data_IF_670116415351
#
_entry.id   IF_670116415351
#
_cell.length_a   1.000
_cell.length_b   1.000
_cell.length_c   1.000
_cell.angle_alpha   90.00
_cell.angle_beta   90.00
_cell.angle_gamma   90.00
#
_symmetry.space_group_name_H-M   'P 1'
#
loop_
_entity.id
_entity.type
_entity.pdbx_description
1 polymer ?
#
# COMPACT_ATOMS: atom_id res chain seq x y z
N UNK A 1 13.57 5.69 -43.09
CA UNK A 1 12.17 4.77 -42.95
C UNK A 1 11.43 5.50 -41.50
N UNK A 2 10.81 5.76 -42.03
CA UNK A 2 10.31 6.69 -40.20
C UNK A 2 9.65 5.24 -39.48
N UNK A 3 10.19 5.13 -37.85
CA UNK A 3 9.06 4.48 -36.99
C UNK A 3 8.00 5.35 -37.00
N UNK A 4 7.35 4.60 -36.76
CA UNK A 4 5.82 5.37 -35.56
C UNK A 4 6.29 5.57 -34.29
N UNK A 5 5.68 6.98 -33.99
CA UNK A 5 5.44 7.08 -32.91
C UNK A 5 4.35 7.15 -32.27
N UNK A 6 4.01 5.59 -31.84
CA UNK A 6 3.03 5.14 -31.21
C UNK A 6 2.35 5.77 -30.13
N UNK A 7 1.47 6.98 -30.17
CA UNK A 7 0.86 8.22 -29.62
C UNK A 7 0.24 7.21 -28.43
N UNK A 8 0.76 7.80 -27.20
CA UNK A 8 0.01 7.17 -25.94
C UNK A 8 -1.33 8.48 -25.57
N UNK A 9 -2.44 8.27 -26.49
CA UNK A 9 -3.39 8.81 -26.79
C UNK A 9 -4.28 7.96 -26.78
N UNK A 10 -5.74 8.01 -25.24
CA UNK A 10 -6.41 7.52 -25.11
C UNK A 10 -7.57 8.27 -26.17
N UNK A 11 -8.31 7.39 -26.65
CA UNK A 11 -9.92 8.35 -27.24
C UNK A 11 -10.51 8.88 -26.79
N UNK A 12 -10.76 10.41 -27.46
CA UNK A 12 -11.48 11.12 -26.72
C UNK A 12 -12.93 10.36 -25.92
N UNK A 13 -13.51 9.66 -26.50
CA UNK A 13 -14.42 8.74 -25.55
C UNK A 13 -14.27 7.93 -24.40
N UNK A 14 -13.11 7.52 -24.51
CA UNK A 14 -12.24 6.99 -23.29
C UNK A 14 -12.12 8.08 -22.34
N UNK A 15 -11.49 8.94 -22.69
CA UNK A 15 -11.30 10.45 -21.84
C UNK A 15 -12.84 10.94 -21.33
N UNK A 16 -13.73 11.18 -22.01
CA UNK A 16 -15.22 11.42 -21.69
C UNK A 16 -15.64 11.15 -20.95
N UNK A 17 -15.59 9.44 -20.84
CA UNK A 17 -16.16 8.57 -20.24
C UNK A 17 -15.49 8.49 -18.65
N UNK A 18 -13.95 8.20 -18.63
CA UNK A 18 -12.90 8.74 -17.27
C UNK A 18 -13.54 9.81 -16.23
N UNK A 19 -13.44 11.29 -17.22
CA UNK A 19 -14.20 12.49 -16.78
C UNK A 19 -15.30 12.32 -16.30
N UNK A 20 -16.30 11.64 -16.98
CA UNK A 20 -17.54 11.49 -16.10
C UNK A 20 -17.75 10.41 -15.06
N UNK A 21 -16.93 9.68 -15.38
CA UNK A 21 -16.67 8.71 -14.19
C UNK A 21 -15.83 9.78 -12.82
N UNK A 22 -15.32 10.81 -12.69
CA UNK A 22 -14.47 11.69 -12.26
C UNK A 22 -12.93 11.25 -11.75
N UNK A 23 -12.36 10.22 -12.66
CA UNK A 23 -11.38 10.24 -12.63
C UNK A 23 -10.43 10.54 -14.06
N UNK A 24 -8.92 10.77 -13.48
CA UNK A 24 -8.16 10.92 -14.37
C UNK A 24 -7.27 10.06 -15.07
N UNK A 25 -7.41 9.42 -16.36
CA UNK A 25 -6.86 7.93 -17.05
C UNK A 25 -5.24 8.81 -17.35
N UNK A 26 -5.17 9.50 -17.53
CA UNK A 26 -3.55 10.36 -17.51
C UNK A 26 -2.94 9.82 -16.27
N UNK A 27 -3.12 10.11 -14.92
CA UNK A 27 -3.08 10.17 -14.12
C UNK A 27 -2.77 8.55 -13.26
N UNK A 28 -3.15 7.57 -13.92
CA UNK A 28 -2.87 6.22 -13.89
C UNK A 28 -1.16 5.84 -14.28
N UNK A 29 -1.00 5.28 -12.83
CA UNK A 29 0.55 4.69 -13.14
C UNK A 29 0.65 3.19 -13.21
N UNK A 30 -0.26 2.48 -12.73
CA UNK A 30 -0.05 1.31 -12.55
C UNK A 30 -1.25 0.46 -13.66
N UNK A 31 -1.22 -0.62 -14.32
CA UNK A 31 -2.22 -1.44 -15.28
C UNK A 31 -2.02 -3.13 -14.60
N UNK A 32 -2.91 -3.70 -14.49
CA UNK A 32 -2.83 -4.89 -13.69
C UNK A 32 -3.12 -5.93 -15.04
N UNK A 33 -3.45 -5.52 -16.05
CA UNK A 33 -3.69 -6.57 -16.85
C UNK A 33 -4.00 -5.72 -18.62
N UNK A 34 -3.26 -6.15 -19.42
CA UNK A 34 -3.72 -5.84 -21.13
C UNK A 34 -3.50 -6.88 -21.56
N UNK A 35 -5.25 -7.00 -22.61
CA UNK A 35 -5.60 -7.99 -23.29
C UNK A 35 -5.70 -7.18 -24.33
N UNK A 36 -5.96 -8.32 -25.66
CA UNK A 36 -6.04 -7.37 -26.90
C UNK A 36 -7.50 -8.78 -27.18
N UNK A 37 -8.35 -7.59 -27.37
CA UNK A 37 -9.63 -8.34 -27.25
C UNK A 37 -10.40 -7.64 -28.68
N UNK A 38 -11.32 -8.55 -29.54
CA UNK A 38 -11.82 -8.10 -30.93
C UNK A 38 -10.98 -6.74 -31.71
N UNK A 39 -9.97 -7.22 -31.72
CA UNK A 39 -9.13 -6.06 -32.48
C UNK A 39 -8.81 -4.62 -32.13
N UNK A 40 -9.10 -4.47 -30.65
CA UNK A 40 -8.97 -3.20 -29.54
C UNK A 40 -7.80 -3.89 -28.21
N UNK A 41 -7.42 -3.07 -27.85
CA UNK A 41 -6.78 -3.13 -26.49
C UNK A 41 -7.63 -2.64 -25.05
N UNK A 42 -7.78 -3.57 -24.85
CA UNK A 42 -8.42 -3.96 -22.86
C UNK A 42 -7.40 -3.57 -21.73
N UNK A 43 -7.79 -3.05 -20.74
CA UNK A 43 -6.10 -2.14 -19.83
C UNK A 43 -7.20 -2.74 -18.58
N UNK A 44 -7.12 -3.60 -17.57
CA UNK A 44 -7.67 -3.35 -16.22
C UNK A 44 -6.84 -2.68 -15.06
N UNK A 45 -7.58 -2.26 -14.36
CA UNK A 45 -6.94 -0.83 -13.13
C UNK A 45 -6.74 -1.78 -12.53
N UNK A 46 -5.78 -1.36 -11.18
CA UNK A 46 -5.77 -1.84 -9.22
C UNK A 46 -6.64 -0.76 -9.14
N UNK A 47 -7.67 -0.88 -8.32
CA UNK A 47 -8.70 0.22 -7.72
C UNK A 47 -7.65 0.61 -7.02
N UNK A 48 -6.52 0.64 -6.56
CA UNK A 48 -5.67 1.42 -5.68
C UNK A 48 -5.43 2.24 -6.71
N UNK A 49 -5.06 2.38 -8.12
CA UNK A 49 -4.32 3.07 -9.05
C UNK A 49 -5.47 4.24 -9.73
N UNK A 50 -6.56 3.19 -9.63
CA UNK A 50 -8.15 4.07 -9.51
C UNK A 50 -8.58 5.43 -8.62
N UNK A 51 -8.50 4.92 -7.63
CA UNK A 51 -8.45 5.79 -6.43
C UNK A 51 -7.64 6.80 -5.99
N UNK A 52 -6.02 6.43 -6.59
CA UNK A 52 -5.60 7.64 -6.88
C UNK A 52 -5.44 8.60 -8.01
N UNK A 53 -5.60 8.06 -9.28
CA UNK A 53 -6.07 9.24 -10.49
C UNK A 53 -7.47 9.71 -9.97
N UNK A 54 -8.18 9.29 -9.29
CA UNK A 54 -9.53 9.96 -8.85
C UNK A 54 -9.35 11.17 -7.88
N UNK A 55 -8.68 10.91 -7.13
CA UNK A 55 -7.84 12.38 -6.20
C UNK A 55 -6.85 13.34 -7.06
N UNK A 56 -6.15 12.89 -7.85
CA UNK A 56 -5.72 13.68 -8.58
C UNK A 56 -6.69 15.02 -9.38
N UNK A 57 -7.73 14.20 -9.34
CA UNK A 57 -8.66 14.87 -10.46
C UNK A 57 -9.55 16.51 -10.50
N UNK A 58 -9.19 16.64 -9.17
CA UNK A 58 -9.69 18.05 -8.83
C UNK A 58 -11.36 17.85 -8.57
N UNK A 59 -12.35 16.51 -9.12
CA UNK A 59 -13.35 15.99 -8.96
C UNK A 59 -12.98 15.15 -7.95
N UNK A 60 -13.46 15.67 -6.73
CA UNK A 60 -13.76 14.76 -4.94
C UNK A 60 -14.86 13.84 -4.92
N UNK A 61 -13.98 12.22 -5.77
CA UNK A 61 -14.44 10.81 -5.49
C UNK A 61 -14.31 11.33 -3.67
N UNK A 62 -14.66 10.84 -2.55
CA UNK A 62 -14.33 10.51 -1.45
C UNK A 62 -13.66 9.22 -1.35
N UNK A 63 -12.14 9.71 -0.58
CA UNK A 63 -10.94 8.89 -0.60
C UNK A 63 -11.47 7.28 -0.96
N UNK A 64 -11.38 6.39 -1.76
CA UNK A 64 -12.09 5.04 -2.15
C UNK A 64 -13.11 4.73 -0.53
N UNK A 65 -13.55 5.33 0.32
CA UNK A 65 -14.47 5.27 1.41
C UNK A 65 -13.80 4.96 2.54
N UNK A 66 -12.04 5.37 2.99
CA UNK A 66 -11.25 5.35 3.50
C UNK A 66 -11.13 6.66 4.41
N UNK A 67 -10.55 6.14 5.73
CA UNK A 67 -10.28 7.15 6.90
C UNK A 67 -9.00 8.39 6.52
N UNK A 68 -8.68 8.03 5.09
CA UNK A 68 -6.85 8.47 4.83
C UNK A 68 -7.25 9.16 3.48
N UNK A 69 -5.91 9.46 2.88
CA UNK A 69 -5.63 9.88 1.31
C UNK A 69 -4.26 9.36 1.07
N UNK A 70 -4.09 9.03 0.03
CA UNK A 70 -3.60 8.61 -1.14
C UNK A 70 -2.48 9.47 -1.24
N UNK A 71 -0.79 9.19 -0.51
CA UNK A 71 -0.18 10.42 -0.97
C UNK A 71 1.32 9.45 -1.71
N UNK A 72 1.67 10.64 -2.56
CA UNK A 72 3.40 10.02 -3.22
C UNK A 72 4.54 10.46 -2.24
N UNK A 73 5.20 9.31 -2.10
CA UNK A 73 6.17 9.04 -1.02
C UNK A 73 7.46 8.55 -1.75
N UNK A 74 8.65 9.27 -1.45
CA UNK A 74 9.87 8.99 -1.61
C UNK A 74 10.64 7.92 -0.46
N UNK A 75 10.41 6.86 -0.55
CA UNK A 75 11.01 6.36 0.42
C UNK A 75 12.16 5.45 0.10
N UNK A 76 12.98 5.38 1.23
CA UNK A 76 14.64 4.99 1.04
C UNK A 76 14.09 3.16 1.59
N UNK A 77 13.81 2.65 0.41
CA UNK A 77 13.71 0.71 0.74
C UNK A 77 13.95 0.15 -0.67
N UNK A 78 14.74 -0.78 -0.32
CA UNK A 78 15.23 -2.38 -1.05
C UNK A 78 14.26 -2.25 -2.12
N UNK A 79 14.68 -2.66 -3.58
CA UNK A 79 13.42 -3.42 -4.23
C UNK A 79 12.77 -4.51 -3.60
N UNK A 80 13.48 -4.85 -3.22
CA UNK A 80 12.77 -6.65 -2.93
C UNK A 80 11.59 -6.52 -1.87
N UNK A 81 11.88 -4.78 -1.30
CA UNK A 81 10.72 -4.69 -0.29
C UNK A 81 9.68 -3.74 -0.68
N UNK A 82 9.85 -2.67 -1.66
CA UNK A 82 9.11 -2.41 -2.26
C UNK A 82 8.11 -3.12 -3.22
N UNK A 83 8.62 -4.07 -3.97
CA UNK A 83 7.91 -5.35 -4.59
C UNK A 83 6.94 -6.39 -3.68
N UNK A 84 7.31 -6.61 -2.81
CA UNK A 84 6.69 -7.08 -1.35
C UNK A 84 5.43 -5.96 -0.94
N UNK A 85 6.06 -4.77 -0.58
CA UNK A 85 4.61 -4.04 -0.58
C UNK A 85 3.81 -4.04 -1.49
N UNK A 86 4.02 -3.70 -2.73
CA UNK A 86 3.20 -3.39 -3.79
C UNK A 86 2.10 -4.89 -3.89
N UNK A 87 2.94 -6.08 -3.69
CA UNK A 87 2.60 -7.63 -3.80
C UNK A 87 1.26 -7.71 -2.36
N UNK A 88 1.64 -7.14 -1.11
CA UNK A 88 0.81 -7.44 0.01
C UNK A 88 -0.53 -6.07 0.30
N UNK A 89 -0.05 -5.06 -0.77
CA UNK A 89 -1.02 -4.11 -0.34
C UNK A 89 -1.89 -3.74 -1.69
N UNK A 90 -1.07 -4.03 -3.09
CA UNK A 90 -1.76 -3.66 -4.38
C UNK A 90 -1.43 -2.07 -4.58
N UNK A 91 -0.86 -1.46 -3.50
CA UNK A 91 -0.88 0.07 -4.00
C UNK A 91 0.09 0.22 -5.03
N UNK A 92 0.38 0.96 -5.69
CA UNK A 92 1.17 1.36 -6.78
C UNK A 92 2.77 1.44 -5.61
N UNK A 93 3.97 1.42 -6.16
CA UNK A 93 5.34 1.78 -5.77
C UNK A 93 4.84 3.14 -5.64
N UNK A 94 6.08 3.34 -4.56
CA UNK A 94 6.01 4.96 -3.95
C UNK A 94 4.75 5.56 -3.65
N UNK A 95 3.81 4.69 -3.23
CA UNK A 95 2.86 5.73 -2.81
C UNK A 95 2.64 4.59 -1.13
N UNK A 96 1.63 6.31 -0.45
CA UNK A 96 1.55 5.62 0.98
C UNK A 96 -0.20 6.49 1.80
N UNK A 97 -0.96 5.51 2.25
CA UNK A 97 -2.43 5.90 2.29
C UNK A 97 -1.81 6.47 4.11
N UNK A 98 -1.89 7.85 3.57
CA UNK A 98 -2.26 8.78 4.72
C UNK A 98 -3.11 9.20 5.99
N UNK A 99 -2.64 8.83 7.00
CA UNK A 99 -3.98 9.54 8.59
C UNK A 99 -3.77 10.52 8.22
N UNK A 100 -4.29 11.72 8.88
CA UNK A 100 -4.17 12.96 9.23
C UNK A 100 -5.34 13.41 10.55
N UNK A 101 -4.96 13.73 11.91
CA UNK A 101 -5.49 13.85 12.69
C UNK A 101 -4.76 15.91 13.16
N UNK A 102 -5.25 16.66 13.18
CA UNK A 102 -4.55 18.07 13.15
C UNK A 102 -3.48 17.94 12.81
N UNK A 103 -2.34 18.54 13.48
CA UNK A 103 -0.93 17.91 13.11
C UNK A 103 -0.82 16.41 12.77
N UNK A 104 -0.93 15.31 13.62
CA UNK A 104 -0.74 14.41 13.92
C UNK A 104 -0.85 13.28 12.36
N UNK A 105 0.49 12.95 11.50
CA UNK A 105 0.39 12.39 10.33
C UNK A 105 1.53 10.98 10.62
N UNK A 106 0.16 9.96 10.43
CA UNK A 106 0.55 8.46 10.17
C UNK A 106 0.36 8.09 8.54
N UNK A 107 1.31 7.58 8.29
CA UNK A 107 1.38 6.78 6.80
C UNK A 107 1.33 5.39 6.77
N UNK A 108 0.98 4.47 5.96
CA UNK A 108 0.33 3.43 5.84
C UNK A 108 0.92 2.98 4.85
N UNK A 109 1.22 1.26 4.57
CA UNK A 109 1.83 0.95 2.79
C UNK A 109 0.82 0.76 1.83
N UNK A 110 -0.80 0.83 2.35
CA UNK A 110 -2.00 0.61 1.80
C UNK A 110 -2.96 0.62 3.02
N UNK A 111 -4.72 0.54 2.27
CA UNK A 111 -5.74 0.64 2.22
C UNK A 111 -6.74 -0.14 1.54
N UNK A 112 -7.11 -1.50 2.18
CA UNK A 112 -8.12 -1.93 1.60
C UNK A 112 -9.57 -1.32 2.12
N UNK A 113 -10.49 -0.85 0.72
CA UNK A 113 -11.76 -0.14 1.19
C UNK A 113 -12.58 -1.01 1.15
N UNK A 114 -12.84 -2.16 0.68
CA UNK A 114 -13.60 -3.73 1.24
C UNK A 114 -13.57 -4.21 2.69
N UNK A 115 -12.36 -4.96 2.67
CA UNK A 115 -11.94 -5.07 4.54
C UNK A 115 -12.50 -3.96 5.40
N UNK A 116 -12.41 -2.73 5.12
CA UNK A 116 -12.15 -1.56 5.49
C UNK A 116 -10.82 -1.88 6.71
N UNK A 117 -9.40 -1.92 5.93
CA UNK A 117 -8.60 -2.25 6.81
C UNK A 117 -7.35 -0.99 6.39
N UNK A 118 -6.46 -0.75 7.13
CA UNK A 118 -5.28 -0.28 6.83
C UNK A 118 -4.39 -1.12 7.11
N UNK A 119 -3.41 -1.16 6.27
CA UNK A 119 -2.27 -2.33 5.55
C UNK A 119 -0.33 -1.81 5.95
N UNK A 120 0.26 -2.74 6.63
CA UNK A 120 1.46 -2.76 6.87
C UNK A 120 2.30 -3.67 5.97
N UNK A 121 3.24 -3.57 5.25
CA UNK A 121 4.23 -4.28 4.82
C UNK A 121 5.91 -4.22 5.12
N UNK A 122 5.72 -5.36 6.35
CA UNK A 122 7.11 -5.71 6.59
C UNK A 122 7.80 -6.90 5.65
N UNK A 123 8.48 -6.74 4.36
CA UNK A 123 9.15 -7.41 3.73
C UNK A 123 10.42 -8.29 4.15
N UNK A 124 11.07 -9.18 3.52
CA UNK A 124 11.82 -10.44 3.86
C UNK A 124 12.98 -9.21 4.95
N UNK A 125 14.22 -9.83 6.20
CA UNK A 125 15.06 -10.02 6.27
C UNK A 125 15.17 -9.26 7.96
N UNK A 126 13.81 -9.74 8.97
CA UNK A 126 13.98 -9.17 10.01
C UNK A 126 14.09 -10.34 10.95
N UNK A 127 13.98 -11.67 10.59
CA UNK A 127 13.96 -12.86 11.08
C UNK A 127 15.61 -13.08 11.75
N UNK A 128 16.52 -12.71 11.02
CA UNK A 128 18.25 -12.61 11.15
C UNK A 128 18.52 -11.88 12.71
N UNK A 129 17.20 -10.78 12.95
CA UNK A 129 17.83 -10.29 14.14
C UNK A 129 16.91 -10.43 15.09
N UNK A 130 16.00 -12.12 14.92
CA UNK A 130 15.71 -12.72 16.12
C UNK A 130 16.57 -13.68 16.53
N UNK A 131 16.53 -13.47 17.85
CA UNK A 131 17.33 -15.22 18.57
C UNK A 131 16.40 -16.24 18.58
N UNK A 132 17.30 -17.28 19.24
CA UNK A 132 16.83 -18.53 18.92
C UNK A 132 15.32 -18.58 20.09
N UNK A 133 15.58 -17.56 21.06
CA UNK A 133 14.46 -17.68 22.15
C UNK A 133 13.36 -16.54 22.26
N UNK A 134 13.51 -16.00 20.86
CA UNK A 134 12.31 -14.97 20.36
C UNK A 134 12.43 -13.67 21.07
N UNK A 135 13.62 -13.85 21.56
CA UNK A 135 14.03 -11.86 21.71
C UNK A 135 15.01 -11.42 20.50
N UNK A 136 15.06 -10.60 20.27
CA UNK A 136 15.42 -9.59 19.50
C UNK A 136 17.33 -9.67 19.98
N UNK A 137 17.99 -9.35 18.82
CA UNK A 137 19.66 -9.39 19.08
C UNK A 137 19.76 -8.23 20.27
N UNK A 138 20.64 -8.13 20.78
CA UNK A 138 20.85 -6.72 21.96
C UNK A 138 21.01 -5.38 20.65
N UNK A 139 22.03 -5.68 19.52
CA UNK A 139 22.33 -4.47 19.27
C UNK A 139 21.52 -3.94 18.16
N UNK A 140 20.07 -4.69 18.23
CA UNK A 140 18.85 -4.22 17.30
C UNK A 140 18.68 -3.12 17.61
N UNK A 141 18.67 -1.53 17.35
CA UNK A 141 17.77 -1.27 18.31
C UNK A 141 16.69 -0.21 17.49
N UNK A 142 16.33 -1.18 16.40
CA UNK A 142 15.33 -1.01 15.10
C UNK A 142 13.82 -1.56 16.12
N UNK A 143 13.59 -2.26 16.76
CA UNK A 143 12.56 -2.45 17.51
C UNK A 143 11.52 -1.75 17.80
N UNK A 144 12.69 -0.53 18.79
CA UNK A 144 12.08 0.44 19.24
C UNK A 144 11.06 1.28 18.30
N UNK A 145 11.71 1.50 17.25
CA UNK A 145 10.69 2.83 16.40
C UNK A 145 10.20 1.73 15.68
N UNK A 146 9.80 0.61 15.31
CA UNK A 146 8.47 -0.23 14.68
C UNK A 146 7.23 -0.49 15.94
N UNK A 147 7.55 -0.73 16.97
CA UNK A 147 6.75 -0.40 18.17
C UNK A 147 5.99 0.69 18.51
N UNK A 148 7.16 1.95 18.41
CA UNK A 148 6.62 3.46 18.69
C UNK A 148 5.72 3.76 17.20
N UNK A 149 6.01 2.84 15.72
CA UNK A 149 5.24 2.96 14.76
C UNK A 149 3.63 2.91 14.82
N UNK A 150 3.94 1.23 15.35
CA UNK A 150 2.27 0.94 16.11
C UNK A 150 1.48 1.40 16.52
N UNK A 151 2.02 2.04 17.75
CA UNK A 151 1.70 2.89 18.95
C UNK A 151 0.99 4.03 17.94
N UNK A 152 1.56 4.75 17.36
CA UNK A 152 1.13 5.88 16.47
C UNK A 152 0.19 5.89 15.32
N UNK A 153 0.31 4.30 14.51
CA UNK A 153 -0.64 3.85 13.85
C UNK A 153 -1.88 3.74 14.66
N UNK A 154 -1.76 3.00 15.79
CA UNK A 154 -3.21 2.37 16.53
C UNK A 154 -3.67 3.72 16.99
N UNK A 155 -3.02 4.51 17.26
CA UNK A 155 -3.66 6.24 17.81
C UNK A 155 -4.73 6.71 16.22
N UNK A 156 -4.54 6.47 15.44
CA UNK A 156 -4.62 7.71 14.50
C UNK A 156 -5.54 6.96 13.56
N UNK A 157 -5.68 5.31 13.40
CA UNK A 157 -6.99 4.31 13.03
C UNK A 157 -7.80 4.14 13.60
N UNK A 158 -8.35 5.01 14.61
CA UNK A 158 -9.49 4.85 15.23
C UNK A 158 -10.49 4.13 15.34
N UNK A 159 -11.60 3.95 14.61
CA UNK A 159 -12.54 2.32 14.60
C UNK A 159 -12.08 1.58 13.06
N UNK A 160 -10.81 2.18 12.19
CA UNK A 160 -10.47 1.61 11.44
C UNK A 160 -9.61 0.25 11.63
N UNK A 161 -9.55 -1.04 11.45
CA UNK A 161 -8.77 -2.20 11.41
C UNK A 161 -7.27 -1.97 10.71
N UNK A 162 -6.21 -2.19 11.68
CA UNK A 162 -4.90 -2.26 11.21
C UNK A 162 -4.60 -3.65 11.00
N UNK A 163 -3.88 -3.71 9.65
CA UNK A 163 -3.17 -5.30 9.52
C UNK A 163 -1.84 -5.19 8.77
N UNK A 164 -0.57 -5.69 9.55
CA UNK A 164 0.47 -6.22 9.41
C UNK A 164 1.09 -7.23 8.77
N UNK A 165 1.24 -7.05 7.31
CA UNK A 165 1.92 -8.35 6.26
C UNK A 165 3.04 -8.72 6.35
N UNK A 166 3.15 -9.73 6.61
CA UNK A 166 4.54 -9.85 7.72
C UNK A 166 5.37 -10.74 6.40
N UNK A 167 6.53 -10.81 6.18
CA UNK A 167 6.80 -12.10 4.85
C UNK A 167 7.40 -13.16 5.75
N UNK A 168 7.90 -13.15 6.55
CA UNK A 168 8.82 -13.98 7.38
C UNK A 168 7.94 -14.36 8.68
N UNK A 169 7.68 -16.04 8.66
CA UNK A 169 6.43 -16.63 9.85
C UNK A 169 7.15 -16.17 11.37
N UNK A 170 8.33 -16.49 11.70
CA UNK A 170 8.89 -16.38 12.86
C UNK A 170 8.86 -15.04 13.36
N UNK A 171 9.51 -13.97 12.51
CA UNK A 171 9.40 -11.90 12.56
C UNK A 171 7.64 -11.88 12.97
N UNK A 172 6.99 -12.62 11.86
CA UNK A 172 5.34 -12.48 12.28
C UNK A 172 4.72 -13.30 13.45
N UNK A 173 5.41 -14.26 14.25
CA UNK A 173 5.13 -14.82 15.68
C UNK A 173 5.75 -14.13 16.28
N UNK A 174 6.38 -13.40 16.42
CA UNK A 174 7.02 -12.14 17.64
C UNK A 174 6.14 -11.29 17.59
N UNK A 175 6.29 -10.52 16.35
CA UNK A 175 4.81 -9.39 16.49
C UNK A 175 3.51 -9.64 16.99
N UNK A 176 3.23 -10.52 17.03
CA UNK A 176 2.02 -11.26 17.73
C UNK A 176 2.32 -11.05 18.99
N UNK A 177 2.97 -11.86 19.73
CA UNK A 177 3.31 -11.44 20.92
C UNK A 177 3.90 -10.19 21.43
N UNK A 178 4.50 -9.28 21.04
CA UNK A 178 5.23 -8.31 21.05
C UNK A 178 3.42 -7.16 21.31
N UNK A 179 2.73 -7.40 20.19
CA UNK A 179 1.66 -6.22 19.86
C UNK A 179 0.51 -6.81 20.85
N UNK A 180 0.53 -7.68 21.45
CA UNK A 180 -0.53 -8.44 22.35
C UNK A 180 0.12 -7.98 23.58
N UNK A 181 1.73 -8.01 24.03
CA UNK A 181 2.06 -7.53 25.36
C UNK A 181 1.88 -5.87 25.34
N UNK A 182 1.75 -5.19 24.30
CA UNK A 182 1.42 -3.72 24.48
C UNK A 182 -0.01 -3.44 24.13
N UNK A 183 -0.79 -4.40 24.22
CA UNK A 183 -2.30 -4.16 23.85
C UNK A 183 -2.61 -3.56 22.82
N UNK A 184 -2.08 -3.32 22.14
CA UNK A 184 -2.01 -3.24 20.02
C UNK A 184 -2.95 -3.73 19.54
N UNK A 185 -4.10 -3.71 19.32
CA UNK A 185 -4.88 -4.40 18.28
C UNK A 185 -4.75 -4.26 16.82
N UNK A 186 -3.40 -4.73 16.78
CA UNK A 186 -2.82 -5.11 15.18
C UNK A 186 -2.81 -6.51 14.79
N UNK A 187 -3.79 -6.75 14.05
CA UNK A 187 -3.63 -8.33 12.91
C UNK A 187 -1.99 -8.34 12.63
N UNK A 188 -1.60 -9.56 12.69
CA UNK A 188 -0.82 -9.86 11.90
C UNK A 188 -0.89 -10.92 10.93
N UNK A 189 -0.67 -11.16 9.79
CA UNK A 189 -0.86 -11.61 9.07
C UNK A 189 0.87 -12.35 8.06
N UNK A 190 1.06 -13.53 8.43
CA UNK A 190 2.10 -14.13 7.18
C UNK A 190 1.75 -14.08 6.24
N UNK A 191 2.61 -13.63 5.16
CA UNK A 191 2.59 -13.55 3.49
C UNK A 191 3.83 -13.60 2.90
N UNK A 192 3.84 -15.12 2.29
CA UNK A 192 5.34 -15.35 1.82
C UNK A 192 5.34 -14.29 0.44
N UNK A 193 6.34 -13.61 0.04
CA UNK A 193 6.73 -13.13 -1.34
C UNK A 193 6.24 -13.88 -2.24
N UNK A 194 5.90 -13.29 -3.03
CA UNK A 194 6.16 -13.69 -4.31
C UNK A 194 7.79 -14.41 -5.22
N UNK A 195 7.33 -15.64 -5.83
CA UNK A 195 9.07 -15.46 -6.53
C UNK A 195 8.88 -14.93 -7.89
#
# INVERSE_FOLDING_TARGET
MFAPLVSRAFSDAALLGASQAGFRLAAVREVSEVAVVGGGVEVTLASTAVAMAAQSGGGGLPSAGGPGKWVQVNESMSERARAYQAQVTGAPEGSAYRLQEGDTVVDFDGFDPVENVLLEAKGPGYEKFLKADMTMKDFYRGFGRMLDQARRQSRLANDTRIRWNVAEKRFADFLREAFQNEGLSIEVVQVSPAR
#
